data_IF_757838238193
#
_entry.id   IF_757838238193
#
_cell.length_a   1.000
_cell.length_b   1.000
_cell.length_c   1.000
_cell.angle_alpha   90.00
_cell.angle_beta   90.00
_cell.angle_gamma   90.00
#
_symmetry.space_group_name_H-M   'P 1'
#
loop_
_entity.id
_entity.type
_entity.pdbx_description
1 polymer ?
#
# COMPACT_ATOMS: atom_id res chain seq x y z
N UNK A 1 -15.87 -0.28 47.47
CA UNK A 1 -17.03 -0.26 46.45
C UNK A 1 -16.88 0.81 45.70
N UNK A 2 -16.99 2.09 45.99
CA UNK A 2 -16.73 3.29 45.23
C UNK A 2 -15.64 3.22 44.06
N UNK A 3 -14.55 2.46 44.52
CA UNK A 3 -13.56 2.69 43.76
C UNK A 3 -13.39 1.76 42.51
N UNK A 4 -13.91 0.74 42.68
CA UNK A 4 -14.15 -0.32 41.57
C UNK A 4 -15.63 0.01 40.52
N UNK A 5 -16.34 0.80 41.50
CA UNK A 5 -17.11 1.73 40.53
C UNK A 5 -17.35 2.80 39.43
N UNK A 6 -15.94 3.52 40.19
CA UNK A 6 -15.13 4.61 39.54
C UNK A 6 -14.16 4.15 38.04
N UNK A 7 -13.53 3.22 38.62
CA UNK A 7 -12.78 2.43 37.41
C UNK A 7 -13.31 1.71 36.50
N UNK A 8 -14.97 0.78 36.55
CA UNK A 8 -15.64 0.49 35.85
C UNK A 8 -16.54 1.74 35.41
N UNK A 9 -16.40 2.68 35.91
CA UNK A 9 -17.17 3.87 34.79
C UNK A 9 -16.38 4.46 34.01
N UNK A 10 -15.20 4.72 34.33
CA UNK A 10 -13.91 5.41 33.39
C UNK A 10 -13.55 4.29 32.54
N UNK A 11 -13.54 2.83 32.75
CA UNK A 11 -12.93 2.18 31.67
C UNK A 11 -14.41 2.19 30.61
N UNK A 12 -15.77 1.92 31.06
CA UNK A 12 -16.34 2.52 30.36
C UNK A 12 -16.52 3.89 29.41
N UNK A 13 -16.39 4.73 29.90
CA UNK A 13 -16.25 5.72 29.03
C UNK A 13 -15.13 6.10 27.97
N UNK A 14 -14.28 5.27 27.97
CA UNK A 14 -13.04 4.53 27.07
C UNK A 14 -13.14 4.10 26.04
N UNK A 15 -14.11 2.66 26.28
CA UNK A 15 -14.54 2.32 25.76
C UNK A 15 -15.45 2.54 24.56
N UNK A 16 -16.47 3.08 25.21
CA UNK A 16 -17.62 3.44 24.28
C UNK A 16 -16.53 4.99 23.40
N UNK A 17 -16.12 5.50 23.73
CA UNK A 17 -15.29 6.92 23.03
C UNK A 17 -14.52 5.60 21.63
N UNK A 18 -13.77 4.92 22.21
CA UNK A 18 -12.99 3.39 21.16
C UNK A 18 -13.66 2.78 20.59
N UNK A 19 -15.31 2.79 20.71
CA UNK A 19 -16.21 2.04 19.95
C UNK A 19 -16.93 2.49 19.17
N UNK A 20 -17.13 4.13 19.43
CA UNK A 20 -17.31 5.22 18.03
C UNK A 20 -16.06 5.40 16.62
N UNK A 21 -15.46 5.50 17.84
CA UNK A 21 -14.18 5.73 16.43
C UNK A 21 -14.21 4.51 15.93
N UNK A 22 -14.20 3.41 15.84
CA UNK A 22 -14.00 1.93 15.32
C UNK A 22 -15.02 1.41 14.18
N UNK A 23 -16.47 2.54 15.10
CA UNK A 23 -17.74 2.01 14.16
C UNK A 23 -17.79 2.07 12.56
N UNK A 24 -17.36 3.02 12.48
CA UNK A 24 -17.21 3.38 10.91
C UNK A 24 -16.05 2.76 10.08
N UNK A 25 -15.31 2.25 10.73
CA UNK A 25 -13.34 1.52 10.26
C UNK A 25 -13.80 0.08 10.49
N UNK A 26 -14.58 -0.36 11.24
CA UNK A 26 -14.82 -1.39 11.34
C UNK A 26 -14.61 -2.84 10.45
N UNK A 27 -15.45 -2.20 9.04
CA UNK A 27 -15.76 -3.96 8.03
C UNK A 27 -13.93 -3.42 7.41
N UNK A 28 -13.02 -2.28 7.77
CA UNK A 28 -11.49 -2.14 6.95
C UNK A 28 -10.90 -2.99 7.84
N UNK A 29 -10.94 -2.29 9.16
CA UNK A 29 -10.46 -3.50 10.12
C UNK A 29 -10.54 -5.04 9.98
N UNK A 30 -11.60 -5.33 9.79
CA UNK A 30 -12.04 -6.76 9.10
C UNK A 30 -11.30 -7.38 8.22
N UNK A 31 -10.90 -6.76 7.14
CA UNK A 31 -10.49 -6.56 5.44
C UNK A 31 -9.03 -6.83 5.68
N UNK A 32 -8.61 -5.71 6.76
CA UNK A 32 -6.92 -5.49 7.06
C UNK A 32 -6.66 -6.95 7.54
N UNK A 33 -7.51 -7.81 8.75
CA UNK A 33 -7.19 -8.76 9.17
C UNK A 33 -7.28 -10.05 8.47
N UNK A 34 -8.29 -9.90 7.75
CA UNK A 34 -8.39 -10.73 6.48
C UNK A 34 -6.81 -10.93 5.61
N UNK A 35 -6.66 -9.61 5.20
CA UNK A 35 -5.09 -9.77 4.22
C UNK A 35 -4.15 -10.14 5.28
N UNK A 36 -4.24 -9.81 6.56
CA UNK A 36 -2.58 -10.11 6.98
C UNK A 36 -2.55 -11.44 7.23
N UNK A 37 -3.86 -12.21 7.51
CA UNK A 37 -3.74 -13.78 7.71
C UNK A 37 -3.58 -14.31 6.37
N UNK A 38 -4.50 -13.94 5.11
CA UNK A 38 -4.20 -14.19 3.81
C UNK A 38 -2.22 -14.29 3.78
N UNK A 39 -1.86 -13.31 3.57
CA UNK A 39 -0.69 -12.83 3.44
C UNK A 39 0.48 -14.01 4.24
N UNK A 40 0.09 -13.76 5.42
CA UNK A 40 0.58 -14.67 6.35
C UNK A 40 0.82 -16.36 5.79
N UNK A 41 -0.47 -17.03 5.56
CA UNK A 41 -0.82 -18.29 4.75
C UNK A 41 0.09 -18.14 3.45
N UNK A 42 0.08 -17.45 2.85
CA UNK A 42 0.73 -17.45 1.36
C UNK A 42 2.06 -17.32 1.40
N UNK A 43 2.72 -16.96 2.25
CA UNK A 43 4.25 -16.57 2.82
C UNK A 43 5.08 -17.68 3.29
N UNK A 44 3.93 -18.76 3.84
CA UNK A 44 4.23 -19.75 4.73
C UNK A 44 4.40 -20.76 3.23
N UNK A 45 3.53 -20.70 2.60
CA UNK A 45 3.66 -21.89 1.56
C UNK A 45 4.45 -21.41 0.82
N UNK A 46 4.54 -20.33 0.47
CA UNK A 46 5.83 -19.60 -0.34
C UNK A 46 7.49 -20.11 0.00
N UNK A 47 7.54 -19.92 1.53
CA UNK A 47 9.17 -20.63 1.63
C UNK A 47 9.03 -21.71 2.08
N UNK A 48 7.93 -22.69 2.50
CA UNK A 48 7.48 -23.62 2.04
C UNK A 48 8.09 -24.73 0.61
N UNK A 49 7.92 -23.60 -0.32
CA UNK A 49 8.29 -24.42 -1.27
C UNK A 49 9.39 -24.04 -1.88
N UNK A 50 9.90 -22.81 -1.61
CA UNK A 50 11.19 -22.68 -1.79
C UNK A 50 12.47 -23.50 -0.61
N UNK A 51 11.94 -24.38 0.33
CA UNK A 51 12.62 -25.30 1.61
C UNK A 51 13.31 -24.52 2.34
N UNK A 52 13.35 -23.31 2.55
CA UNK A 52 13.74 -22.59 3.63
C UNK A 52 13.42 -22.92 4.84
N UNK A 53 14.14 -22.62 6.29
CA UNK A 53 13.87 -22.21 7.49
C UNK A 53 12.67 -21.32 7.69
N UNK A 54 12.07 -22.03 8.52
CA UNK A 54 10.51 -21.01 8.55
C UNK A 54 10.93 -20.57 10.01
N UNK A 55 11.82 -19.97 10.27
CA UNK A 55 11.77 -18.83 11.95
C UNK A 55 10.37 -18.43 12.17
N UNK A 56 9.77 -18.66 13.18
CA UNK A 56 8.33 -18.58 13.26
C UNK A 56 8.50 -16.64 13.57
N UNK A 57 9.55 -16.33 14.75
CA UNK A 57 10.16 -15.00 15.03
C UNK A 57 9.91 -14.19 13.76
N UNK A 58 10.75 -14.87 12.67
CA UNK A 58 10.36 -13.68 11.70
C UNK A 58 9.39 -13.73 11.34
N UNK A 59 8.56 -14.62 11.02
CA UNK A 59 6.98 -14.40 10.22
C UNK A 59 6.29 -13.43 11.36
N UNK A 60 6.11 -13.83 12.60
CA UNK A 60 5.24 -12.92 13.23
C UNK A 60 6.18 -11.33 13.71
N UNK A 61 7.34 -10.76 13.10
CA UNK A 61 7.64 -10.05 13.28
C UNK A 61 6.86 -9.01 11.61
N UNK A 62 6.92 -10.10 10.44
CA UNK A 62 6.58 -9.33 9.46
C UNK A 62 5.30 -9.23 9.52
N UNK A 63 4.14 -10.02 10.23
CA UNK A 63 3.14 -9.39 10.33
C UNK A 63 2.58 -8.47 11.28
N UNK A 64 3.65 -8.18 12.07
CA UNK A 64 3.30 -6.87 13.77
C UNK A 64 3.60 -5.95 12.77
N UNK A 65 4.64 -5.87 11.84
CA UNK A 65 4.94 -4.79 10.27
C UNK A 65 3.47 -4.36 10.21
N UNK A 66 3.16 -5.75 9.04
CA UNK A 66 1.56 -5.38 8.48
C UNK A 66 0.82 -4.29 9.23
N UNK A 67 0.35 -4.62 10.80
CA UNK A 67 -0.82 -4.21 11.90
C UNK A 67 -0.49 -3.12 11.99
N UNK A 68 1.08 -3.10 11.94
CA UNK A 68 1.10 -1.43 12.71
C UNK A 68 1.18 -0.53 11.21
N UNK A 69 1.77 -1.01 10.32
CA UNK A 69 1.72 -0.23 9.24
C UNK A 69 -0.01 0.20 8.52
N UNK A 70 -1.25 -1.06 8.64
CA UNK A 70 -2.43 -0.91 8.89
C UNK A 70 -2.95 0.03 9.63
N UNK A 71 -2.37 0.72 11.26
CA UNK A 71 -3.14 1.14 11.81
C UNK A 71 -2.67 1.91 11.51
N UNK A 72 -1.39 2.87 11.10
CA UNK A 72 -0.57 3.96 11.04
C UNK A 72 -1.70 4.53 9.13
N UNK A 73 -2.01 3.48 8.32
CA UNK A 73 -2.57 3.66 7.32
C UNK A 73 -4.07 4.51 7.46
N UNK A 74 -4.63 3.68 8.41
CA UNK A 74 -6.42 3.73 8.78
C UNK A 74 -6.40 5.51 9.72
N UNK A 75 -5.25 5.71 10.62
CA UNK A 75 -4.93 7.24 11.26
C UNK A 75 -4.89 7.95 10.04
N UNK A 76 -4.27 7.50 9.22
CA UNK A 76 -4.04 8.84 7.93
C UNK A 76 -4.72 8.72 7.03
N UNK A 77 -6.06 7.81 6.84
CA UNK A 77 -6.91 7.94 5.51
C UNK A 77 -7.95 8.91 6.33
N UNK A 78 -8.20 8.25 7.75
CA UNK A 78 -9.24 9.41 9.03
C UNK A 78 -9.13 10.58 9.03
N UNK A 79 -7.50 11.28 8.78
CA UNK A 79 -7.19 12.09 9.24
C UNK A 79 -7.38 13.37 8.04
N UNK A 80 -6.48 12.41 6.60
CA UNK A 80 -7.30 12.98 5.41
C UNK A 80 -8.52 13.40 5.13
N UNK A 81 -9.28 12.54 5.75
CA UNK A 81 -11.18 12.59 5.90
C UNK A 81 -12.02 13.72 6.65
N UNK A 82 -11.07 13.58 8.01
CA UNK A 82 -11.28 15.34 8.64
C UNK A 82 -10.52 16.54 8.13
N UNK A 83 -9.62 16.36 7.23
CA UNK A 83 -9.26 17.52 6.83
C UNK A 83 -9.56 17.95 5.29
N UNK A 84 -9.89 16.75 4.80
CA UNK A 84 -10.52 17.18 3.54
C UNK A 84 -11.81 16.45 3.04
N UNK A 85 -12.08 15.35 3.68
CA UNK A 85 -13.30 14.62 3.27
C UNK A 85 -14.44 15.57 3.34
N UNK A 86 -14.30 16.53 5.27
CA UNK A 86 -15.63 16.81 5.41
C UNK A 86 -15.24 18.21 4.70
N UNK A 87 -14.39 19.29 4.94
CA UNK A 87 -14.68 19.86 4.24
C UNK A 87 -15.10 20.31 2.94
N UNK A 88 -14.59 19.58 1.78
CA UNK A 88 -14.61 19.58 0.61
C UNK A 88 -16.21 18.69 0.26
N UNK A 89 -16.94 18.13 1.49
CA UNK A 89 -18.16 17.40 0.85
C UNK A 89 -18.11 16.36 0.46
N UNK A 90 -16.74 15.32 0.74
CA UNK A 90 -15.89 14.73 0.25
C UNK A 90 -16.18 12.93 1.10
N UNK A 91 -17.41 12.19 1.61
CA UNK A 91 -17.16 11.57 2.56
C UNK A 91 -16.54 10.01 2.22
N UNK A 92 -16.16 9.95 0.95
CA UNK A 92 -15.73 8.78 0.39
C UNK A 92 -14.18 8.54 0.17
N UNK A 93 -13.52 10.10 0.78
CA UNK A 93 -12.27 10.13 0.24
C UNK A 93 -11.30 8.96 1.67
N UNK A 94 -11.50 9.23 3.03
CA UNK A 94 -11.35 7.93 3.65
C UNK A 94 -10.64 6.61 2.94
N UNK A 95 -12.03 6.16 2.22
CA UNK A 95 -12.14 4.66 1.53
C UNK A 95 -11.40 4.60 0.35
N UNK A 96 -10.89 5.41 -0.34
CA UNK A 96 -10.31 5.81 -1.41
C UNK A 96 -8.86 5.66 -0.97
N UNK A 97 -8.66 6.11 0.09
CA UNK A 97 -7.04 5.97 0.69
C UNK A 97 -7.27 4.56 0.62
N UNK A 98 -7.84 3.99 1.87
CA UNK A 98 -7.39 2.73 2.12
C UNK A 98 -7.74 1.79 0.98
N UNK A 99 -8.43 1.66 0.23
CA UNK A 99 -8.74 0.54 -1.00
C UNK A 99 -7.32 1.00 -1.75
N UNK A 100 -6.58 1.96 -1.94
CA UNK A 100 -5.39 2.15 -2.92
C UNK A 100 -4.35 1.47 -2.02
N UNK A 101 -4.28 1.23 -0.67
CA UNK A 101 -3.25 0.61 0.43
C UNK A 101 -3.87 -0.89 0.40
N UNK A 102 -4.76 -0.95 0.16
CA UNK A 102 -5.21 -2.69 0.31
C UNK A 102 -4.96 -3.22 -0.82
N UNK A 103 -5.28 -2.47 -2.22
CA UNK A 103 -5.21 -3.09 -3.23
C UNK A 103 -3.13 -3.29 -3.53
N UNK A 104 -2.38 -2.46 -2.89
CA UNK A 104 -1.27 -2.70 -2.90
C UNK A 104 -0.76 -3.99 -2.15
N UNK A 105 -1.47 -4.02 -0.71
CA UNK A 105 -1.30 -5.69 0.16
C UNK A 105 -1.65 -6.64 -0.45
N UNK A 106 -2.75 -6.87 -0.96
CA UNK A 106 -3.63 -7.51 -2.13
C UNK A 106 -2.63 -8.30 -3.40
N UNK A 107 -1.91 -7.18 -3.94
CA UNK A 107 -1.24 -7.32 -4.78
C UNK A 107 0.64 -8.82 -4.23
N UNK A 108 0.95 -7.91 -3.00
CA UNK A 108 1.74 -8.61 -2.48
C UNK A 108 1.05 -10.03 -1.97
N UNK A 109 -0.01 -10.39 -1.62
CA UNK A 109 -0.57 -11.56 -1.11
C UNK A 109 -0.22 -12.27 -2.81
N UNK A 110 -0.98 -11.42 -3.77
CA UNK A 110 -1.09 -12.39 -4.60
C UNK A 110 0.34 -12.84 -5.45
N UNK A 111 1.28 -12.14 -5.11
CA UNK A 111 2.63 -12.43 -5.60
C UNK A 111 3.50 -13.42 -4.97
N UNK A 112 3.27 -13.33 -3.66
CA UNK A 112 3.82 -14.67 -2.55
C UNK A 112 2.96 -15.93 -2.94
N UNK A 113 1.55 -15.90 -3.70
CA UNK A 113 0.40 -17.19 -4.00
C UNK A 113 0.98 -17.31 -5.32
N UNK A 114 1.12 -16.80 -6.33
CA UNK A 114 1.54 -17.05 -7.70
C UNK A 114 3.22 -17.61 -7.48
N UNK A 115 4.22 -16.70 -6.66
CA UNK A 115 5.73 -18.13 -6.10
C UNK A 115 5.42 -19.36 -4.94
N UNK A 116 4.39 -19.44 -4.48
CA UNK A 116 4.31 -20.81 -4.21
C UNK A 116 3.62 -22.24 -4.90
N UNK A 117 3.31 -21.35 -6.38
CA UNK A 117 2.61 -22.54 -7.16
C UNK A 117 3.15 -22.42 -8.59
N UNK A 118 4.63 -21.66 -8.28
CA UNK A 118 5.35 -22.06 -9.57
C UNK A 118 5.22 -21.14 -10.85
N UNK A 119 4.49 -20.59 -10.88
CA UNK A 119 4.16 -19.16 -11.93
C UNK A 119 4.84 -18.29 -11.95
N UNK A 120 5.95 -17.82 -12.62
CA UNK A 120 7.01 -16.98 -12.91
C UNK A 120 5.94 -15.37 -12.67
N UNK A 121 5.38 -15.15 -12.58
CA UNK A 121 4.11 -13.89 -12.86
C UNK A 121 4.56 -13.23 -11.50
N UNK A 122 5.38 -12.07 -12.13
CA UNK A 122 5.40 -11.09 -10.80
C UNK A 122 4.91 -9.72 -11.50
N UNK A 123 3.69 -9.91 -10.89
CA UNK A 123 2.92 -8.89 -11.54
C UNK A 123 3.34 -7.59 -11.00
N UNK A 124 4.51 -6.82 -11.57
CA UNK A 124 4.87 -5.66 -10.68
C UNK A 124 3.42 -4.77 -10.96
N UNK A 125 2.23 -4.44 -10.39
CA UNK A 125 1.40 -3.32 -10.57
C UNK A 125 2.32 -1.81 -10.55
N UNK A 126 3.35 -1.80 -10.08
CA UNK A 126 3.88 -0.21 -10.35
C UNK A 126 4.23 -0.08 -12.28
N UNK A 127 4.65 -1.25 -12.07
CA UNK A 127 4.95 -1.17 -14.10
C UNK A 127 4.06 -1.01 -14.71
N UNK A 128 2.83 -1.49 -14.86
CA UNK A 128 1.71 -1.27 -15.46
C UNK A 128 1.13 0.34 -15.01
N UNK A 129 1.29 0.34 -14.06
CA UNK A 129 1.08 2.28 -13.75
C UNK A 129 1.96 3.27 -14.35
N UNK A 130 3.09 2.55 -14.61
CA UNK A 130 4.25 3.30 -15.19
C UNK A 130 3.97 3.47 -16.81
N UNK A 131 3.51 1.77 -17.29
CA UNK A 131 3.28 1.87 -18.52
C UNK A 131 1.82 3.09 -19.22
N UNK A 132 1.51 3.13 -18.26
CA UNK A 132 0.23 4.23 -18.55
C UNK A 132 0.74 5.80 -18.43
N UNK A 133 2.00 5.89 -18.03
CA UNK A 133 2.43 7.52 -17.68
C UNK A 133 3.01 7.62 -18.40
N UNK A 134 3.60 7.12 -19.40
CA UNK A 134 4.83 6.93 -21.02
C UNK A 134 3.79 7.07 -21.91
N UNK A 135 2.57 7.01 -22.08
CA UNK A 135 1.39 7.42 -22.60
C UNK A 135 1.71 9.26 -22.82
N UNK A 136 1.17 9.68 -22.02
CA UNK A 136 1.17 11.18 -21.79
C UNK A 136 2.75 11.75 -22.04
N UNK A 137 3.36 11.51 -22.76
CA UNK A 137 4.48 12.81 -22.81
C UNK A 137 4.19 12.92 -24.62
N UNK A 138 4.23 14.30 -25.09
CA UNK A 138 4.06 14.79 -25.97
C UNK A 138 5.09 14.63 -26.39
N UNK A 139 5.45 13.98 -27.80
CA UNK A 139 6.37 13.76 -28.52
C UNK A 139 7.31 15.20 -28.98
N UNK A 140 8.07 16.06 -28.36
CA UNK A 140 8.71 17.40 -28.96
C UNK A 140 9.03 16.84 -29.87
N UNK A 141 9.24 17.42 -31.35
CA UNK A 141 9.77 17.24 -32.62
C UNK A 141 11.61 17.04 -32.24
N UNK A 142 11.76 16.25 -32.58
CA UNK A 142 13.90 15.81 -32.69
C UNK A 142 14.19 16.67 -33.77
N UNK A 143 14.71 17.87 -33.30
CA UNK A 143 15.60 18.81 -34.22
C UNK A 143 16.80 18.46 -34.19
N UNK A 144 17.31 17.82 -35.06
CA UNK A 144 18.67 17.12 -36.09
C UNK A 144 19.60 18.11 -34.96
N UNK A 145 20.86 17.18 -34.29
CA UNK A 145 22.26 17.13 -34.64
C UNK A 145 22.76 16.72 -35.35
N UNK A 146 24.07 16.93 -35.95
CA UNK A 146 25.12 16.12 -36.68
C UNK A 146 24.83 16.99 -37.92
N UNK A 147 25.91 17.78 -38.56
CA UNK A 147 27.78 17.66 -38.12
C UNK A 147 28.30 17.17 -39.05
N UNK A 148 28.63 17.81 -40.45
CA UNK A 148 29.18 17.75 -41.56
C UNK A 148 30.23 18.72 -41.67
N UNK A 149 31.41 18.55 -41.05
CA UNK A 149 32.73 19.73 -41.59
C UNK A 149 32.69 19.83 -43.06
N UNK A 150 32.70 20.69 -43.67
CA UNK A 150 33.19 21.24 -44.95
C UNK A 150 34.38 21.78 -44.83
N UNK A 151 35.90 21.87 -45.34
CA UNK A 151 37.36 22.31 -45.37
C UNK A 151 37.02 23.42 -46.65
N UNK A 152 37.78 24.54 -45.96
CA UNK A 152 38.08 25.59 -46.48
C UNK A 152 38.40 25.38 -48.39
N UNK A 153 37.76 26.25 -48.77
CA UNK A 153 38.23 26.48 -51.05
C UNK A 153 39.78 26.80 -50.76
N UNK A 154 40.57 26.41 -51.02
CA UNK A 154 41.78 26.96 -51.63
C UNK A 154 41.76 28.12 -53.01
N UNK A 155 42.03 29.05 -52.74
CA UNK A 155 41.66 30.49 -53.65
C UNK A 155 42.90 31.48 -53.25
N UNK A 156 43.71 31.73 -54.44
CA UNK A 156 44.69 32.40 -54.64
C UNK A 156 44.65 33.43 -54.63
N UNK A 157 45.04 34.42 -54.03
CA UNK A 157 45.42 36.15 -54.72
C UNK A 157 46.53 35.82 -53.96
#
# INVERSE_FOLDING_TARGET
>A
MNERNVINGTLASYLAWAADFVSPIRWFLLAALALVLADLKFGIDAARHRGEVIRKSRAVRRSINKVIDYICWILVATSFGQAFGTPFGIPVLPAIVLLVVYGCEINSCFNNYFEAHGSRLRINIFKWFKSKSDIIVPDEPTGKQGGDEEPPPDTTN
#
